data_IF_883970835378
#
_entry.id   IF_883970835378
#
_cell.length_a   1.000
_cell.length_b   1.000
_cell.length_c   1.000
_cell.angle_alpha   90.00
_cell.angle_beta   90.00
_cell.angle_gamma   90.00
#
_symmetry.space_group_name_H-M   'P 1'
#
loop_
_entity.id
_entity.type
_entity.pdbx_description
1 polymer ?
#
# COMPACT_ATOMS: atom_id res chain seq x y z
N UNK A 1 -5.13 21.72 -22.02
CA UNK A 1 -7.11 21.94 -22.77
C UNK A 1 -7.81 20.58 -22.37
N UNK A 2 -8.83 21.35 -21.19
CA UNK A 2 -9.49 19.92 -20.49
C UNK A 2 -10.96 19.84 -21.79
N UNK A 3 -10.96 18.80 -22.36
CA UNK A 3 -11.92 18.71 -23.24
C UNK A 3 -12.91 17.92 -22.51
N UNK A 4 -14.52 18.27 -22.33
CA UNK A 4 -15.51 17.12 -22.03
C UNK A 4 -15.69 16.37 -23.05
N UNK A 5 -16.02 15.77 -22.35
CA UNK A 5 -16.37 13.96 -23.46
C UNK A 5 -17.56 13.63 -22.91
N UNK A 6 -18.85 13.27 -23.49
CA UNK A 6 -19.92 12.28 -23.24
C UNK A 6 -19.44 11.31 -22.87
N UNK A 7 -19.32 10.08 -22.20
CA UNK A 7 -19.46 8.58 -21.86
C UNK A 7 -20.68 7.52 -22.10
N UNK A 8 -20.14 6.64 -23.38
CA UNK A 8 -21.56 5.72 -23.10
C UNK A 8 -20.74 4.14 -22.10
N UNK A 9 -21.54 4.09 -20.83
CA UNK A 9 -20.74 3.28 -20.06
C UNK A 9 -21.31 1.72 -20.69
N UNK A 10 -21.73 1.51 -21.86
CA UNK A 10 -21.52 0.09 -22.79
C UNK A 10 -20.65 0.48 -23.44
N UNK A 11 -19.86 1.56 -24.35
CA UNK A 11 -19.33 1.52 -24.63
C UNK A 11 -17.61 1.45 -24.10
N UNK A 12 -17.72 2.52 -23.54
CA UNK A 12 -16.57 3.15 -22.78
C UNK A 12 -16.23 2.35 -21.39
N UNK A 13 -17.04 1.66 -20.95
CA UNK A 13 -16.79 1.20 -19.86
C UNK A 13 -17.25 1.76 -18.63
N UNK A 14 -17.62 1.32 -17.36
CA UNK A 14 -18.02 2.08 -15.90
C UNK A 14 -16.89 2.81 -15.55
N UNK A 15 -17.34 3.66 -14.52
CA UNK A 15 -16.55 4.36 -14.05
C UNK A 15 -15.45 3.65 -12.62
N UNK A 16 -14.77 4.07 -12.55
CA UNK A 16 -14.00 3.12 -10.76
C UNK A 16 -14.96 3.31 -10.06
N UNK A 17 -14.77 2.11 -9.45
CA UNK A 17 -15.67 1.94 -7.44
C UNK A 17 -15.78 3.42 -6.93
N UNK A 18 -16.66 3.96 -6.41
CA UNK A 18 -16.66 4.99 -5.21
C UNK A 18 -16.54 3.97 -3.89
N UNK A 19 -16.37 5.39 -2.81
CA UNK A 19 -16.08 4.81 -1.81
C UNK A 19 -17.19 4.22 -1.06
N UNK A 20 -18.39 5.54 -1.57
CA UNK A 20 -19.75 5.05 -1.05
C UNK A 20 -20.57 3.76 -1.71
N UNK A 21 -19.99 3.54 -3.00
CA UNK A 21 -20.10 2.07 -3.50
C UNK A 21 -19.95 1.37 -2.42
N UNK A 22 -18.83 0.72 -1.45
CA UNK A 22 -19.05 -0.19 -0.87
C UNK A 22 -20.24 0.05 0.33
N UNK A 23 -20.33 1.09 0.82
CA UNK A 23 -21.77 1.31 1.56
C UNK A 23 -23.18 1.05 1.11
N UNK A 24 -23.17 1.41 -0.12
CA UNK A 24 -24.30 1.47 -0.78
C UNK A 24 -24.63 -0.26 -1.13
N UNK A 25 -23.32 -0.82 -1.72
CA UNK A 25 -24.13 -2.51 -2.41
C UNK A 25 -24.44 -3.02 -0.83
N UNK A 26 -23.91 -2.64 0.52
CA UNK A 26 -24.14 -3.59 1.95
C UNK A 26 -25.89 -3.33 1.84
N UNK A 27 -26.15 -1.75 2.12
CA UNK A 27 -27.04 -1.18 2.72
C UNK A 27 -28.56 -1.73 1.66
N UNK A 28 -28.76 -2.33 0.35
CA UNK A 28 -29.04 -2.41 -0.81
C UNK A 28 -29.10 -4.24 -0.72
N UNK A 29 -28.39 -4.96 -0.24
CA UNK A 29 -28.58 -6.02 -0.07
C UNK A 29 -29.17 -6.45 1.44
N UNK A 30 -29.75 -5.82 2.41
CA UNK A 30 -29.74 -5.77 3.92
C UNK A 30 -31.19 -5.08 3.50
N UNK A 31 -31.53 -4.19 2.58
CA UNK A 31 -32.91 -3.87 2.20
C UNK A 31 -33.67 -5.04 1.81
N UNK A 32 -33.24 -6.12 1.07
CA UNK A 32 -34.11 -6.95 0.43
C UNK A 32 -34.61 -8.34 1.18
N UNK A 33 -35.66 -8.18 1.25
CA UNK A 33 -36.26 -9.60 2.39
C UNK A 33 -35.90 -11.24 2.44
N UNK A 34 -35.49 -11.26 0.43
CA UNK A 34 -34.63 -12.07 0.46
C UNK A 34 -33.56 -12.50 0.65
N UNK A 35 -32.32 -11.35 0.60
CA UNK A 35 -31.48 -11.79 1.42
C UNK A 35 -31.13 -11.82 2.56
N UNK A 36 -31.93 -11.15 3.74
CA UNK A 36 -32.47 -11.16 5.09
C UNK A 36 -32.55 -12.61 5.12
N UNK A 37 -33.52 -13.50 4.71
CA UNK A 37 -33.85 -14.88 4.51
C UNK A 37 -32.66 -15.94 4.88
N UNK A 38 -31.96 -15.43 3.68
CA UNK A 38 -30.96 -16.24 2.96
C UNK A 38 -29.78 -15.93 5.04
N UNK A 39 -29.47 -15.03 5.17
CA UNK A 39 -29.07 -15.07 6.19
C UNK A 39 -29.40 -15.59 7.40
N UNK A 40 -30.94 -15.39 7.89
CA UNK A 40 -31.58 -15.93 8.61
C UNK A 40 -31.24 -17.61 8.51
N UNK A 41 -31.05 -18.09 7.81
CA UNK A 41 -31.00 -19.59 7.61
C UNK A 41 -29.63 -19.67 7.96
N UNK A 42 -28.58 -19.03 7.79
CA UNK A 42 -27.85 -19.19 8.86
C UNK A 42 -26.93 -18.92 9.82
N UNK A 43 -28.21 -18.65 10.83
CA UNK A 43 -28.31 -18.39 11.73
C UNK A 43 -28.14 -16.89 12.18
N UNK A 44 -27.66 -15.72 10.95
CA UNK A 44 -27.16 -14.41 11.16
C UNK A 44 -28.13 -13.62 10.64
N UNK A 45 -28.32 -12.54 11.68
CA UNK A 45 -29.25 -11.39 10.91
C UNK A 45 -28.85 -9.91 11.28
N UNK A 46 -26.98 -10.05 11.53
CA UNK A 46 -26.29 -8.77 12.20
C UNK A 46 -25.14 -9.21 11.38
N UNK A 47 -24.68 -8.12 10.06
CA UNK A 47 -23.67 -8.07 9.72
C UNK A 47 -23.13 -6.57 9.83
N UNK A 48 -23.71 -6.06 10.78
CA UNK A 48 -23.31 -4.53 11.37
C UNK A 48 -22.32 -4.48 12.09
N UNK A 49 -21.18 -2.65 11.51
CA UNK A 49 -19.42 -3.60 10.98
C UNK A 49 -19.36 -2.77 12.45
N UNK A 50 -19.92 -2.95 13.62
CA UNK A 50 -20.04 -2.30 14.52
C UNK A 50 -18.81 -1.87 15.95
N UNK A 51 -17.73 -3.47 15.83
CA UNK A 51 -16.89 -3.43 16.88
C UNK A 51 -15.27 -4.07 16.45
N UNK A 52 -15.82 -5.05 15.70
CA UNK A 52 -14.81 -6.05 15.15
C UNK A 52 -14.89 -6.37 13.53
N UNK A 53 -14.79 -4.90 12.66
CA UNK A 53 -14.66 -5.38 11.14
C UNK A 53 -13.36 -5.82 10.88
N UNK A 54 -12.34 -6.33 11.64
CA UNK A 54 -11.10 -6.82 11.09
C UNK A 54 -11.01 -7.82 11.36
N UNK A 55 -11.91 -8.70 11.27
CA UNK A 55 -12.36 -10.31 12.09
C UNK A 55 -13.13 -10.74 10.73
N UNK A 56 -13.82 -9.88 9.95
CA UNK A 56 -15.00 -10.26 9.12
C UNK A 56 -14.66 -10.77 7.71
N UNK A 57 -13.41 -10.73 7.21
CA UNK A 57 -12.77 -12.01 6.57
C UNK A 57 -12.42 -13.40 7.02
N UNK A 58 -12.22 -13.91 8.76
CA UNK A 58 -12.42 -15.13 8.90
C UNK A 58 -13.62 -15.65 9.55
N UNK A 59 -15.07 -14.71 8.64
CA UNK A 59 -16.06 -15.45 8.77
C UNK A 59 -17.36 -15.51 7.36
N UNK A 60 -16.36 -15.72 6.70
CA UNK A 60 -17.14 -15.99 4.93
C UNK A 60 -18.25 -16.04 4.89
N UNK A 61 -19.10 -16.19 4.27
CA UNK A 61 -20.78 -16.71 4.20
C UNK A 61 -20.48 -17.37 2.80
N UNK A 62 -20.08 -18.75 2.75
CA UNK A 62 -19.81 -19.13 1.40
C UNK A 62 -21.62 -19.21 0.52
N UNK A 63 -21.34 -19.64 -0.70
CA UNK A 63 -22.59 -19.97 -1.79
C UNK A 63 -23.42 -19.04 -1.25
N UNK A 64 -23.42 -17.30 -0.92
CA UNK A 64 -24.60 -16.34 -1.09
C UNK A 64 -23.94 -15.68 -1.69
N UNK A 65 -24.07 -15.44 -3.26
CA UNK A 65 -23.78 -14.12 -3.54
C UNK A 65 -25.05 -12.96 -4.22
N UNK A 66 -24.47 -11.53 -3.87
CA UNK A 66 -25.81 -10.40 -4.58
C UNK A 66 -25.16 -9.94 -5.89
N UNK A 67 -25.78 -9.62 -6.70
CA UNK A 67 -25.63 -8.95 -7.64
C UNK A 67 -26.36 -7.87 -7.54
N UNK A 68 -25.69 -6.81 -7.27
CA UNK A 68 -26.80 -5.43 -7.43
C UNK A 68 -26.51 -4.20 -8.04
N UNK A 69 -27.71 -3.46 -8.66
CA UNK A 69 -27.22 -2.33 -9.49
C UNK A 69 -27.35 -1.21 -8.76
N UNK A 70 -25.95 -0.13 -8.03
CA UNK A 70 -25.90 1.02 -7.40
C UNK A 70 -26.56 2.00 -7.83
N UNK A 71 -26.91 2.39 -8.94
CA UNK A 71 -27.68 3.47 -9.68
C UNK A 71 -28.80 3.56 -9.62
N UNK A 72 -29.13 2.00 -9.37
CA UNK A 72 -31.38 2.09 -9.48
C UNK A 72 -31.70 1.44 -7.93
N UNK A 73 -30.26 1.64 -7.09
CA UNK A 73 -30.29 1.21 -6.12
C UNK A 73 -31.22 -0.36 -5.94
N UNK A 74 -30.98 -1.58 -6.34
CA UNK A 74 -31.92 -2.87 -6.48
C UNK A 74 -31.03 -3.78 -7.08
N UNK A 75 -31.14 -5.11 -5.98
CA UNK A 75 -30.77 -5.97 -5.75
C UNK A 75 -31.23 -7.02 -7.64
N UNK A 76 -30.33 -7.29 -8.35
CA UNK A 76 -30.90 -7.49 -9.49
C UNK A 76 -30.59 -9.26 -9.66
N UNK A 77 -29.93 -9.62 -8.86
CA UNK A 77 -30.04 -11.37 -8.99
C UNK A 77 -29.07 -11.70 -7.30
N UNK A 78 -29.48 -12.98 -6.74
CA UNK A 78 -29.23 -13.57 -5.75
C UNK A 78 -29.08 -14.91 -6.13
N UNK A 79 -27.80 -15.56 -5.97
CA UNK A 79 -27.59 -16.80 -5.90
C UNK A 79 -27.29 -17.72 -4.64
N UNK A 80 -27.66 -18.06 -3.92
CA UNK A 80 -27.61 -19.11 -2.90
C UNK A 80 -28.04 -20.41 -3.13
N UNK A 81 -26.74 -21.41 -3.15
CA UNK A 81 -26.20 -22.70 -3.08
C UNK A 81 -27.10 -23.61 -1.99
N UNK A 82 -27.34 -22.63 -1.26
CA UNK A 82 -28.07 -23.70 0.29
C UNK A 82 -26.54 -23.80 1.23
N UNK A 83 -25.43 -23.91 0.64
CA UNK A 83 -24.24 -23.92 1.99
C UNK A 83 -24.25 -22.79 3.23
N UNK A 84 -24.53 -23.49 4.35
CA UNK A 84 -25.03 -23.02 5.19
C UNK A 84 -23.87 -22.88 6.92
N UNK A 85 -23.03 -23.40 6.26
CA UNK A 85 -21.54 -23.39 7.41
C UNK A 85 -20.84 -22.29 7.09
N UNK A 86 -20.79 -21.40 8.80
CA UNK A 86 -19.71 -20.21 8.87
C UNK A 86 -19.00 -20.54 9.20
N UNK A 87 -17.55 -20.52 8.88
CA UNK A 87 -16.50 -20.57 10.20
C UNK A 87 -16.93 -19.57 11.27
N UNK A 88 -16.51 -20.03 12.54
CA UNK A 88 -16.56 -19.34 13.60
C UNK A 88 -15.61 -19.18 14.75
N UNK A 89 -14.08 -20.02 14.00
CA UNK A 89 -13.10 -19.80 14.95
C UNK A 89 -12.43 -18.14 14.69
N UNK A 90 -11.96 -17.83 16.01
CA UNK A 90 -11.11 -15.93 15.86
C UNK A 90 -9.99 -15.97 15.10
N UNK A 91 -10.45 -15.56 14.05
CA UNK A 91 -8.80 -14.88 13.64
C UNK A 91 -8.36 -13.71 13.67
N UNK A 92 -9.01 -13.28 15.15
CA UNK A 92 -8.25 -12.02 15.56
C UNK A 92 -7.03 -11.87 16.10
N UNK A 93 -6.24 -10.83 15.23
CA UNK A 93 -4.69 -11.00 15.81
C UNK A 93 -4.63 -10.15 16.90
N UNK A 94 -5.51 -9.29 16.67
CA UNK A 94 -5.29 -8.44 18.28
C UNK A 94 -6.07 -9.27 19.65
N UNK A 95 -6.31 -10.12 19.61
CA UNK A 95 -6.62 -11.09 20.68
C UNK A 95 -5.29 -11.64 21.47
N UNK A 96 -4.72 -11.86 22.61
CA UNK A 96 -3.81 -12.73 23.30
C UNK A 96 -3.99 -13.88 22.84
N UNK A 97 -5.23 -14.11 23.11
CA UNK A 97 -5.67 -16.57 23.02
C UNK A 97 -5.56 -16.26 21.40
N UNK A 98 -5.52 -15.72 20.69
CA UNK A 98 -4.87 -16.16 19.46
C UNK A 98 -3.68 -16.16 19.09
N UNK A 99 -3.09 -14.71 19.44
CA UNK A 99 -1.80 -14.80 19.14
C UNK A 99 -1.03 -15.35 20.31
N UNK A 100 -1.31 -16.04 21.41
CA UNK A 100 -0.45 -16.22 22.19
C UNK A 100 0.39 -15.15 23.37
N UNK A 101 1.84 -16.07 23.90
CA UNK A 101 2.33 -14.68 24.22
C UNK A 101 3.49 -14.24 23.29
N UNK A 102 3.28 -12.40 23.40
CA UNK A 102 4.43 -12.16 22.40
C UNK A 102 5.71 -12.19 23.13
N UNK A 103 6.40 -12.64 21.51
CA UNK A 103 7.94 -12.69 21.64
C UNK A 103 8.67 -11.50 22.57
N UNK A 104 8.98 -11.57 23.60
CA UNK A 104 10.04 -10.77 24.26
C UNK A 104 11.76 -10.74 23.87
N UNK A 105 11.93 -11.58 23.02
CA UNK A 105 13.29 -12.09 22.71
C UNK A 105 13.90 -11.11 21.83
N UNK A 106 13.40 -10.23 21.32
CA UNK A 106 13.68 -8.95 20.07
C UNK A 106 14.14 -7.73 20.68
N UNK A 107 15.69 -7.46 20.78
CA UNK A 107 16.29 -6.83 21.47
C UNK A 107 15.96 -5.45 20.89
N UNK A 108 15.90 -4.17 21.26
CA UNK A 108 15.46 -2.74 20.53
C UNK A 108 16.55 -1.95 19.46
N UNK A 109 16.45 -1.72 18.38
CA UNK A 109 17.10 -1.40 17.59
C UNK A 109 16.72 0.15 17.00
N UNK A 110 17.91 1.00 17.44
CA UNK A 110 18.12 2.68 17.29
C UNK A 110 18.73 2.89 15.90
N UNK A 111 17.93 3.40 15.25
CA UNK A 111 18.52 3.63 13.78
C UNK A 111 18.68 5.65 14.20
N UNK A 112 20.28 5.96 14.52
CA UNK A 112 19.53 7.31 13.95
C UNK A 112 20.91 8.20 12.88
N UNK A 113 20.88 9.36 12.73
CA UNK A 113 21.54 10.37 11.71
C UNK A 113 21.74 10.96 12.90
N UNK A 114 23.33 11.14 12.89
CA UNK A 114 23.31 12.20 13.70
C UNK A 114 24.23 13.74 12.88
N UNK A 115 23.16 14.65 13.30
CA UNK A 115 23.69 15.92 12.12
C UNK A 115 22.71 16.92 11.80
N UNK A 116 22.80 17.76 11.81
CA UNK A 116 22.22 19.33 11.34
C UNK A 116 22.34 19.32 9.76
N UNK A 117 21.55 18.85 9.35
CA UNK A 117 21.44 18.14 7.64
C UNK A 117 21.57 16.50 7.48
N UNK A 118 21.19 16.16 8.21
CA UNK A 118 21.03 14.35 7.87
C UNK A 118 20.07 13.70 7.10
N UNK A 119 20.75 14.52 5.83
CA UNK A 119 19.97 13.85 4.12
C UNK A 119 21.49 13.54 3.51
N UNK A 120 21.95 13.26 3.55
CA UNK A 120 22.94 12.85 2.42
C UNK A 120 22.87 13.48 0.76
N UNK A 121 21.50 13.38 0.32
CA UNK A 121 21.36 13.68 -0.29
C UNK A 121 21.37 15.30 -0.78
N UNK A 122 22.27 16.23 -0.20
CA UNK A 122 22.51 17.47 -0.78
C UNK A 122 23.82 17.91 -0.26
N UNK A 123 24.70 16.70 -0.30
CA UNK A 123 25.86 17.62 -0.28
C UNK A 123 27.63 16.51 -1.07
N UNK A 124 27.67 17.00 -2.52
CA UNK A 124 28.88 16.42 -3.18
C UNK A 124 28.91 14.95 -3.88
N UNK A 125 28.80 15.73 -5.26
CA UNK A 125 29.36 14.73 -6.36
C UNK A 125 28.48 14.19 -7.53
N UNK A 126 27.58 13.60 -7.20
CA UNK A 126 26.13 12.65 -7.89
C UNK A 126 24.96 12.86 -6.78
N UNK A 127 24.06 13.33 -7.17
CA UNK A 127 22.72 13.52 -6.33
C UNK A 127 21.73 12.87 -6.99
N UNK A 128 20.98 11.95 -6.32
CA UNK A 128 19.41 11.83 -7.15
C UNK A 128 19.14 13.37 -6.86
N UNK A 129 18.27 13.79 -7.86
CA UNK A 129 17.55 14.65 -8.16
C UNK A 129 16.36 14.61 -7.65
N UNK A 130 15.66 14.28 -7.16
CA UNK A 130 14.16 14.07 -6.43
C UNK A 130 13.24 15.82 -6.69
N UNK A 131 12.53 15.72 -7.88
CA UNK A 131 12.23 16.74 -8.07
C UNK A 131 11.02 17.26 -6.57
N UNK A 132 10.49 18.56 -6.02
CA UNK A 132 9.92 18.44 -4.79
C UNK A 132 8.41 17.68 -5.56
N UNK A 133 8.19 16.71 -4.49
CA UNK A 133 7.12 15.59 -3.85
C UNK A 133 6.19 16.22 -3.23
N UNK A 134 5.99 18.26 -3.04
CA UNK A 134 4.73 18.90 -2.30
C UNK A 134 4.33 19.00 -3.07
N UNK A 135 4.39 19.01 -4.48
CA UNK A 135 3.27 19.50 -5.64
C UNK A 135 2.38 18.36 -5.74
N UNK A 136 1.34 18.84 -5.44
CA UNK A 136 -0.04 18.32 -5.68
C UNK A 136 -0.84 17.33 -7.03
N UNK A 137 0.27 17.62 -8.20
CA UNK A 137 0.32 17.68 -9.19
C UNK A 137 0.43 16.02 -9.52
N UNK A 138 1.57 15.41 -7.91
CA UNK A 138 2.01 14.10 -7.79
C UNK A 138 1.50 12.97 -7.51
N UNK A 139 0.41 12.96 -7.08
CA UNK A 139 -0.33 11.80 -6.41
C UNK A 139 -1.57 11.96 -7.40
N UNK A 140 -1.67 10.83 -7.75
CA UNK A 140 -3.09 10.55 -8.48
C UNK A 140 -3.60 9.84 -7.73
N UNK A 141 -5.28 9.91 -7.91
CA UNK A 141 -6.29 9.15 -7.09
C UNK A 141 -5.85 7.93 -7.40
N UNK A 142 -6.00 7.62 -8.91
CA UNK A 142 -5.68 6.07 -9.32
C UNK A 142 -4.70 5.19 -9.17
N UNK A 143 -3.21 6.35 -9.60
CA UNK A 143 -2.06 5.81 -9.74
C UNK A 143 -0.95 6.16 -8.48
N UNK A 144 -1.78 6.54 -7.58
CA UNK A 144 -1.15 6.97 -6.44
C UNK A 144 -0.17 8.04 -6.00
N UNK A 145 1.28 7.92 -5.46
CA UNK A 145 2.66 8.78 -5.50
C UNK A 145 2.99 8.12 -7.08
N UNK A 146 3.96 8.95 -7.88
CA UNK A 146 3.83 9.48 -9.00
C UNK A 146 5.61 9.89 -8.60
N UNK A 147 6.57 9.62 -9.27
CA UNK A 147 7.67 10.02 -9.47
C UNK A 147 8.00 10.57 -11.03
N UNK A 148 8.59 12.11 -11.07
CA UNK A 148 8.24 12.69 -12.61
C UNK A 148 10.27 12.66 -12.15
N UNK A 149 10.74 13.05 -13.06
CA UNK A 149 11.82 13.79 -13.61
C UNK A 149 13.05 13.38 -13.27
N UNK A 150 13.24 12.10 -12.31
CA UNK A 150 14.09 11.32 -11.44
C UNK A 150 15.54 11.49 -12.47
N UNK A 151 16.75 12.03 -12.02
CA UNK A 151 17.64 12.45 -12.48
C UNK A 151 18.99 12.47 -11.73
N UNK A 152 20.13 12.03 -12.17
CA UNK A 152 21.39 12.22 -11.46
C UNK A 152 22.33 13.10 -11.89
N UNK A 153 22.73 13.85 -11.22
CA UNK A 153 23.79 14.83 -11.39
C UNK A 153 25.30 14.05 -11.53
N UNK A 154 25.81 14.02 -12.92
CA UNK A 154 27.10 13.00 -13.07
C UNK A 154 27.85 14.53 -13.56
N UNK A 155 29.54 14.96 -12.68
CA UNK A 155 30.24 15.71 -12.60
C UNK A 155 29.45 16.70 -12.98
N UNK A 156 28.48 17.55 -12.46
CA UNK A 156 27.99 18.73 -12.72
C UNK A 156 26.95 18.80 -13.90
N UNK A 157 26.50 17.50 -14.80
CA UNK A 157 25.93 17.32 -15.71
C UNK A 157 24.41 16.90 -15.15
N UNK A 158 23.06 17.30 -15.17
CA UNK A 158 21.87 16.38 -15.23
C UNK A 158 22.00 15.68 -16.07
N UNK A 159 21.32 14.48 -15.68
CA UNK A 159 21.12 13.49 -16.68
C UNK A 159 20.18 12.94 -16.29
N UNK A 160 19.21 12.45 -17.11
CA UNK A 160 17.61 12.32 -17.03
C UNK A 160 17.74 10.59 -16.44
N UNK A 161 17.37 10.01 -15.54
CA UNK A 161 17.22 8.30 -15.50
C UNK A 161 15.78 7.69 -15.48
N UNK A 162 14.73 8.47 -15.27
CA UNK A 162 13.25 8.33 -15.39
C UNK A 162 12.66 9.30 -15.59
N UNK A 163 11.69 9.36 -16.61
CA UNK A 163 10.37 10.71 -16.76
C UNK A 163 9.37 10.26 -16.19
N UNK A 164 8.79 9.11 -15.57
CA UNK A 164 7.68 8.88 -14.54
C UNK A 164 7.87 7.56 -14.13
N UNK A 165 7.77 7.20 -12.86
CA UNK A 165 7.03 6.24 -12.18
C UNK A 165 5.85 6.32 -11.53
N UNK A 166 4.95 5.39 -11.85
CA UNK A 166 3.55 6.00 -10.60
C UNK A 166 3.41 4.21 -9.76
N UNK A 167 2.79 4.33 -8.77
CA UNK A 167 1.81 3.73 -8.17
C UNK A 167 0.96 3.68 -7.25
N UNK A 168 -0.23 3.39 -7.40
CA UNK A 168 -1.45 3.11 -6.45
C UNK A 168 -1.00 3.68 -4.72
N UNK A 169 -2.15 4.50 -4.03
CA UNK A 169 -1.46 4.87 -2.44
C UNK A 169 -2.39 5.08 -1.77
N UNK A 170 -2.69 4.79 -0.47
CA UNK A 170 -3.65 4.42 0.66
C UNK A 170 -2.96 4.10 1.83
N UNK A 171 -2.93 4.87 3.12
CA UNK A 171 -3.45 4.79 4.55
C UNK A 171 -1.83 4.59 5.29
N UNK A 172 -1.90 4.43 6.61
CA UNK A 172 -1.09 5.33 7.67
C UNK A 172 -0.42 4.86 8.78
N UNK A 173 0.53 4.91 9.09
CA UNK A 173 1.63 4.98 10.18
C UNK A 173 1.94 4.12 10.64
N UNK A 174 3.19 4.40 11.58
CA UNK A 174 4.71 3.44 12.22
C UNK A 174 5.21 2.58 10.91
N UNK A 175 5.08 2.30 9.50
CA UNK A 175 5.74 1.38 8.68
C UNK A 175 7.01 1.32 8.48
N UNK A 176 7.76 2.63 9.37
CA UNK A 176 9.52 3.03 8.69
C UNK A 176 10.30 3.29 10.02
N UNK A 177 11.65 2.27 9.57
CA UNK A 177 12.84 2.87 10.86
C UNK A 177 13.89 3.75 10.75
N UNK A 178 14.11 4.90 11.28
CA UNK A 178 15.02 5.69 11.23
C UNK A 178 14.83 7.11 11.26
N UNK A 179 15.41 7.67 10.60
CA UNK A 179 15.49 9.55 10.06
C UNK A 179 14.62 9.28 8.66
N UNK A 180 12.90 9.16 9.09
CA UNK A 180 11.92 9.00 7.86
C UNK A 180 11.21 10.67 7.92
N UNK A 181 11.22 11.01 5.79
CA UNK A 181 10.67 12.20 6.15
C UNK A 181 9.45 11.50 5.60
N UNK A 182 7.85 12.20 5.63
CA UNK A 182 6.98 11.73 5.60
C UNK A 182 6.21 13.16 4.58
N UNK A 183 5.67 13.01 3.65
CA UNK A 183 4.80 13.97 3.06
C UNK A 183 3.00 13.42 2.91
N UNK A 184 2.48 14.69 3.27
CA UNK A 184 0.77 14.46 2.69
C UNK A 184 0.83 14.23 1.47
N UNK A 185 -0.25 13.47 1.02
CA UNK A 185 -0.97 13.32 -0.15
C UNK A 185 -2.70 14.26 0.18
N UNK A 186 -3.13 15.21 -0.89
CA UNK A 186 -4.23 15.40 -0.69
C UNK A 186 -5.03 15.09 -2.18
N UNK A 187 -6.03 14.47 -2.24
CA UNK A 187 -6.80 13.90 -3.03
C UNK A 187 -8.47 14.07 -2.96
N UNK A 188 -9.10 13.85 -3.93
CA UNK A 188 -10.57 14.13 -3.79
C UNK A 188 -11.45 13.08 -3.45
N UNK A 189 -12.36 13.38 -2.50
CA UNK A 189 -13.42 12.14 -2.24
C UNK A 189 -14.65 12.71 -3.11
N UNK A 190 -15.60 11.42 -2.49
CA UNK A 190 -16.82 11.09 -3.89
C UNK A 190 -17.69 12.90 -3.52
N UNK A 191 -17.60 13.53 -3.32
CA UNK A 191 -18.29 14.50 -3.31
C UNK A 191 -17.53 15.77 -3.67
N UNK A 192 -16.50 15.70 -4.35
CA UNK A 192 -15.60 16.78 -4.96
C UNK A 192 -14.85 17.37 -3.86
N UNK A 193 -14.91 17.12 -2.55
CA UNK A 193 -14.19 17.78 -1.42
C UNK A 193 -12.62 17.31 -1.61
N UNK A 194 -12.01 18.05 -0.95
CA UNK A 194 -10.26 17.35 -0.91
C UNK A 194 -10.05 17.04 0.47
N UNK A 195 -9.89 15.82 0.57
CA UNK A 195 -9.14 15.00 1.70
C UNK A 195 -7.80 14.84 1.97
N UNK A 196 -7.18 15.12 2.79
CA UNK A 196 -5.62 14.95 3.18
C UNK A 196 -5.41 13.61 4.11
N UNK A 197 -4.50 12.77 2.93
CA UNK A 197 -3.84 11.39 3.33
C UNK A 197 -2.57 11.60 4.26
N UNK A 198 -2.43 11.92 5.78
CA UNK A 198 -1.13 12.44 5.98
C UNK A 198 -0.40 10.75 6.22
N UNK A 199 0.67 11.69 6.32
CA UNK A 199 2.30 10.52 6.43
C UNK A 199 1.81 9.52 4.84
N UNK A 200 0.65 10.17 3.63
CA UNK A 200 0.69 9.31 2.73
C UNK A 200 2.09 8.25 1.98
N UNK A 201 3.28 8.96 1.95
CA UNK A 201 4.45 8.97 1.23
C UNK A 201 5.48 8.97 2.44
N UNK A 202 6.37 7.79 2.07
CA UNK A 202 7.72 8.30 3.55
C UNK A 202 8.85 8.34 2.35
N UNK A 203 9.80 8.63 2.57
CA UNK A 203 11.33 8.66 2.42
C UNK A 203 12.20 8.42 2.89
N UNK A 204 13.41 7.72 3.29
CA UNK A 204 14.37 7.74 3.93
C UNK A 204 15.87 6.93 3.48
N UNK A 205 16.99 7.54 4.16
CA UNK A 205 17.79 6.46 3.64
C UNK A 205 18.63 5.65 4.82
N UNK A 206 19.14 3.90 4.05
CA UNK A 206 19.42 3.38 4.25
C UNK A 206 21.03 2.58 3.97
N UNK A 207 21.70 2.03 4.68
CA UNK A 207 22.98 1.45 5.02
C UNK A 207 21.84 0.44 4.55
N UNK A 208 23.10 0.17 2.66
CA UNK A 208 22.82 -1.12 2.07
C UNK A 208 24.42 -2.27 1.93
N UNK A 209 25.09 -2.20 3.15
CA UNK A 209 26.28 -2.91 3.11
C UNK A 209 27.37 -2.19 2.17
N UNK A 210 27.98 -3.08 1.31
CA UNK A 210 29.45 -2.94 0.78
C UNK A 210 29.20 -2.40 -0.08
N UNK A 211 29.46 -1.07 -1.20
CA UNK A 211 29.55 -0.89 -2.14
C UNK A 211 30.49 -1.25 -3.28
N UNK A 212 31.93 -1.37 -2.57
CA UNK A 212 33.00 -1.81 -3.64
C UNK A 212 34.10 -1.79 -2.53
N UNK A 213 34.80 -3.09 -2.58
CA UNK A 213 35.59 -3.53 -1.71
C UNK A 213 37.02 -4.08 -2.39
N UNK A 214 38.15 -3.80 -2.54
CA UNK A 214 39.26 -4.22 -2.75
C UNK A 214 40.58 -4.55 -2.01
N UNK A 215 41.10 -5.61 -1.96
CA UNK A 215 42.50 -5.93 -1.31
C UNK A 215 43.42 -6.37 -2.37
N UNK A 216 44.67 -5.44 -2.46
CA UNK A 216 45.91 -5.45 -2.63
C UNK A 216 46.74 -5.92 -1.96
N UNK A 217 47.17 -7.35 -2.36
CA UNK A 217 47.88 -8.21 -1.32
C UNK A 217 49.69 -8.28 -2.01
N UNK A 218 49.79 -7.23 -3.26
CA UNK A 218 50.74 -7.24 -4.21
C UNK A 218 51.47 -5.86 -3.59
N UNK A 219 50.53 -4.85 -2.80
CA UNK A 219 50.89 -3.81 -2.64
C UNK A 219 52.10 -3.69 -1.22
N UNK A 220 52.78 -2.95 -1.83
CA UNK A 220 54.07 -3.11 -0.29
C UNK A 220 53.95 -1.69 0.07
N UNK A 221 53.29 -1.62 1.39
CA UNK A 221 52.73 -2.67 2.26
C UNK A 221 51.44 -2.99 1.61
N UNK A 222 50.96 -4.30 2.02
CA UNK A 222 49.33 -4.85 1.17
C UNK A 222 48.48 -3.54 1.70
N UNK A 223 47.52 -3.51 1.05
CA UNK A 223 46.50 -2.59 1.30
C UNK A 223 44.92 -2.81 1.12
N UNK A 224 44.16 -2.70 2.00
CA UNK A 224 42.67 -2.70 1.73
C UNK A 224 41.91 -1.81 1.79
N UNK A 225 40.76 -1.88 0.80
CA UNK A 225 39.96 -0.53 0.91
C UNK A 225 38.81 -1.15 0.72
N UNK A 226 37.40 -0.23 1.63
CA UNK A 226 36.25 -0.73 1.26
C UNK A 226 35.54 0.48 1.16
N UNK A 227 34.36 0.16 0.71
CA UNK A 227 33.02 1.80 0.61
C UNK A 227 31.95 0.99 0.78
N UNK A 228 31.00 1.80 1.62
CA UNK A 228 30.08 1.48 1.71
C UNK A 228 28.75 1.36 1.18
N UNK A 229 27.64 0.80 0.81
CA UNK A 229 26.69 1.32 -0.35
C UNK A 229 25.85 2.40 0.61
N UNK A 230 24.68 3.29 0.14
CA UNK A 230 23.52 4.01 0.64
C UNK A 230 22.37 3.55 -0.24
N UNK A 231 21.21 3.20 -0.06
CA UNK A 231 19.61 3.45 -0.74
C UNK A 231 19.35 4.42 -0.18
N UNK A 232 18.36 5.38 -1.42
CA UNK A 232 17.67 6.00 -1.06
C UNK A 232 16.18 5.21 -1.29
N UNK A 233 15.46 5.51 -0.15
CA UNK A 233 13.96 4.52 -0.05
C UNK A 233 12.84 6.00 -0.16
N UNK A 234 12.25 5.33 -1.43
CA UNK A 234 11.08 6.36 -1.52
C UNK A 234 9.66 5.30 -1.42
N UNK A 235 8.87 5.57 -0.73
CA UNK A 235 7.78 4.01 -0.64
C UNK A 235 6.66 4.97 0.27
N UNK A 236 5.37 4.01 0.01
CA UNK A 236 3.87 3.89 0.14
C UNK A 236 3.30 2.74 0.73
N UNK A 237 2.22 2.88 1.16
CA UNK A 237 1.46 1.66 1.28
C UNK A 237 -0.04 1.84 0.28
N UNK A 238 -0.78 0.44 0.32
CA UNK A 238 -2.01 0.54 -0.23
C UNK A 238 -3.13 -0.61 0.52
N UNK A 239 -4.20 -0.57 0.98
CA UNK A 239 -5.15 -1.55 1.57
C UNK A 239 -5.98 -1.61 0.27
N UNK A 240 -6.36 -2.49 -0.12
CA UNK A 240 -7.40 -2.89 -1.43
C UNK A 240 -8.37 -4.38 -0.25
N UNK A 241 -9.38 -3.99 0.37
CA UNK A 241 -10.22 -4.60 0.88
C UNK A 241 -9.25 -5.69 2.16
N UNK A 242 -9.06 -6.82 1.79
CA UNK A 242 -8.24 -7.42 2.64
C UNK A 242 -6.55 -7.70 2.33
N UNK A 243 -6.59 -6.67 1.13
CA UNK A 243 -4.83 -6.76 0.93
C UNK A 243 -4.32 -5.77 1.37
N UNK A 244 -2.70 -5.72 1.82
CA UNK A 244 -2.31 -4.38 1.90
C UNK A 244 -0.98 -4.29 0.45
N UNK A 245 -0.62 -3.35 0.47
CA UNK A 245 0.87 -3.66 -0.54
C UNK A 245 1.57 -2.35 0.19
N UNK A 246 2.79 -3.26 -0.19
CA UNK A 246 3.73 -1.95 0.16
C UNK A 246 4.63 -2.12 -0.89
N UNK A 247 4.82 -0.73 -1.86
CA UNK A 247 5.77 -0.19 -3.26
C UNK A 247 6.81 0.48 -2.59
N UNK A 248 8.34 0.01 -2.90
CA UNK A 248 9.25 1.19 -2.68
C UNK A 248 9.84 0.77 -3.96
N UNK A 249 10.61 2.03 -4.43
CA UNK A 249 11.31 2.65 -5.16
C UNK A 249 13.05 2.80 -4.64
N UNK A 250 13.85 2.43 -4.81
CA UNK A 250 15.30 2.36 -4.34
C UNK A 250 16.26 2.69 -5.26
N UNK A 251 16.78 3.43 -4.95
CA UNK A 251 17.86 4.19 -5.41
C UNK A 251 19.66 4.23 -4.90
N UNK A 252 20.01 3.79 -5.76
CA UNK A 252 21.56 3.17 -5.33
C UNK A 252 22.85 3.93 -5.65
N UNK A 253 23.63 4.00 -4.95
CA UNK A 253 24.70 5.04 -5.01
C UNK A 253 25.33 4.45 -6.64
N UNK A 254 25.44 3.79 -7.24
CA UNK A 254 26.32 2.85 -8.09
C UNK A 254 25.11 3.29 -9.45
N UNK A 255 23.99 4.16 -9.27
CA UNK A 255 22.91 4.36 -10.24
C UNK A 255 21.92 3.55 -10.63
N UNK A 256 22.48 1.84 -9.77
CA UNK A 256 21.04 1.75 -9.85
C UNK A 256 19.68 1.67 -9.44
N UNK A 257 18.60 1.42 -10.24
CA UNK A 257 17.18 1.88 -9.11
C UNK A 257 16.18 0.13 -9.50
N UNK A 258 15.22 0.34 -8.81
CA UNK A 258 14.73 -1.19 -8.24
C UNK A 258 12.91 -0.94 -7.80
N UNK A 259 12.34 -1.27 -7.97
CA UNK A 259 10.99 -1.34 -7.44
C UNK A 259 10.60 -2.71 -6.99
N UNK A 260 10.65 -2.82 -5.69
CA UNK A 260 10.04 -3.59 -5.02
C UNK A 260 8.59 -3.72 -4.56
N UNK A 261 7.38 -4.91 -4.11
CA UNK A 261 6.39 -5.17 -4.20
C UNK A 261 6.26 -5.77 -3.31
N UNK A 262 6.54 -6.09 -1.49
CA UNK A 262 7.10 -7.13 -1.04
C UNK A 262 5.66 -7.25 0.26
N UNK A 263 4.86 -6.09 0.47
CA UNK A 263 4.02 -6.70 1.79
C UNK A 263 2.39 -6.61 1.18
N UNK A 264 2.32 -7.63 0.64
CA UNK A 264 0.96 -8.35 0.62
C UNK A 264 0.52 -9.22 1.69
N UNK A 265 0.02 -8.61 2.60
CA UNK A 265 -0.44 -9.56 3.66
C UNK A 265 -2.46 -9.67 3.13
N UNK A 266 -2.51 -11.04 2.81
CA UNK A 266 -3.50 -10.96 2.78
C UNK A 266 -4.28 -11.02 4.00
N UNK A 267 -5.35 -10.27 4.72
CA UNK A 267 -5.78 -10.81 6.16
C UNK A 267 -6.26 -12.16 6.03
N UNK A 268 -5.57 -13.21 6.27
CA UNK A 268 -5.70 -14.37 6.22
C UNK A 268 -6.03 -15.06 7.62
N UNK A 269 -7.73 -14.76 7.79
CA UNK A 269 -7.79 -15.19 9.20
C UNK A 269 -7.94 -16.69 8.97
N UNK A 270 -6.36 -17.91 9.05
CA UNK A 270 -5.99 -18.65 9.84
C UNK A 270 -6.33 -19.79 8.81
N UNK A 271 -6.99 -19.96 7.45
CA UNK A 271 -6.72 -21.00 6.63
C UNK A 271 -6.17 -20.92 5.72
N UNK A 272 -5.40 -21.83 5.47
CA UNK A 272 -4.59 -22.41 4.38
C UNK A 272 -5.46 -22.65 3.22
N UNK A 273 -6.47 -21.70 2.58
CA UNK A 273 -6.76 -22.40 0.87
C UNK A 273 -5.60 -22.12 0.09
N UNK A 274 -4.97 -23.42 0.53
CA UNK A 274 -4.54 -23.97 -0.97
C UNK A 274 -4.76 -23.45 -2.36
N UNK A 275 -4.51 -22.93 -2.63
CA UNK A 275 -5.62 -23.11 -3.94
C UNK A 275 -4.75 -24.30 -4.77
N UNK A 276 -5.49 -25.57 -4.70
CA UNK A 276 -5.02 -26.80 -5.32
C UNK A 276 -5.12 -26.36 -7.01
N UNK A 277 -4.33 -26.68 -8.16
CA UNK A 277 -4.19 -26.64 -9.07
C UNK A 277 -4.82 -27.61 -9.90
#
# INVERSE_FOLDING_TARGET
>A
MIKEAELDPKADGQIPILAQDYLDGDSICKGEPVYVSALVKRGTTDVDMDENVHIMYGHPIDGLVAHVDLTNRKLLKLVDTDHTHIPMESGDYLDPKVTGTTHNCMKPQHIKQPGVGGRQLHRRGQHLVVPDLGDPRRLHGREGLTLHDISSSDRGRKRKILNRASVSAEMVGCDCLGSIHYLDATVVDDFYEPFVIKNATFMYEEDFGTLWKHTDVLASPPTGTMRRQHRFVVSFFVTVGSYRYGFYWYFYLDGRDELDCGHGYQMDCGHDYQMDD
#
